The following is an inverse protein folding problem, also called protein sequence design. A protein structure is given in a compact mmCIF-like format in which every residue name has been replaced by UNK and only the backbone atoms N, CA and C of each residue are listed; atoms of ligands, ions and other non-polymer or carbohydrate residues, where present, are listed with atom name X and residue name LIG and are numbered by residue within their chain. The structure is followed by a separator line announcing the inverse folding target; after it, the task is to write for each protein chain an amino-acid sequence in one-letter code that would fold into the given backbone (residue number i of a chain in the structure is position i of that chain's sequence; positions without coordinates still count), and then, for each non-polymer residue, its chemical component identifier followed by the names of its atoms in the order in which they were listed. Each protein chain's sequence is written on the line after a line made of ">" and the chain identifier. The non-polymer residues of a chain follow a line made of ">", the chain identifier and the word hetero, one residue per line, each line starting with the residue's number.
data_IF_135900882819
#
_entry.id   IF_135900882819
#
_cell.length_a   1.000
_cell.length_b   1.000
_cell.length_c   1.000
_cell.angle_alpha   90.00
_cell.angle_beta   90.00
_cell.angle_gamma   90.00
#
_symmetry.space_group_name_H-M   'P 1'
#
loop_
_entity.id
_entity.type
_entity.pdbx_description
1 polymer ?
#
# COMPACT_ATOMS: atom_id res chain seq x y z
N UNK A 1 -11.34 -3.22 31.91
CA UNK A 1 -10.78 -3.92 30.61
C UNK A 1 -12.24 -4.12 30.21
N UNK A 2 -12.31 -4.69 28.93
CA UNK A 2 -13.38 -4.84 28.40
C UNK A 2 -13.34 -6.98 28.69
N UNK A 3 -14.88 -7.32 28.61
CA UNK A 3 -14.87 -8.53 29.38
C UNK A 3 -14.06 -9.26 27.85
N UNK A 4 -14.04 -10.45 28.38
CA UNK A 4 -13.40 -11.56 27.60
C UNK A 4 -14.35 -12.10 26.65
N UNK A 5 -14.75 -11.65 25.59
CA UNK A 5 -15.54 -12.39 24.33
C UNK A 5 -14.72 -13.63 24.50
N UNK A 6 -16.10 -14.66 24.65
CA UNK A 6 -15.96 -16.37 24.38
C UNK A 6 -16.63 -17.16 23.28
N UNK A 7 -16.58 -17.11 22.84
CA UNK A 7 -17.13 -17.87 21.65
C UNK A 7 -17.15 -19.50 22.21
N UNK A 8 -18.35 -20.10 22.51
CA UNK A 8 -18.41 -21.51 23.25
C UNK A 8 -18.88 -22.71 21.25
N UNK A 9 -17.75 -23.14 21.29
CA UNK A 9 -18.48 -24.43 20.23
C UNK A 9 -18.29 -25.46 20.69
N UNK A 10 -19.71 -25.91 20.30
CA UNK A 10 -20.11 -27.02 21.18
C UNK A 10 -21.01 -28.13 19.83
N UNK A 11 -20.65 -29.41 19.85
CA UNK A 11 -22.31 -30.14 19.37
C UNK A 11 -23.35 -30.25 20.27
N UNK A 12 -24.54 -29.72 19.44
CA UNK A 12 -25.67 -29.66 19.60
C UNK A 12 -26.51 -30.95 20.19
N UNK A 13 -26.13 -31.13 19.40
CA UNK A 13 -27.03 -32.86 19.73
C UNK A 13 -25.92 -34.06 20.23
N UNK A 14 -26.38 -34.18 21.34
CA UNK A 14 -25.41 -35.41 21.71
C UNK A 14 -26.25 -36.78 21.08
N UNK A 15 -25.22 -37.84 21.61
CA UNK A 15 -25.60 -39.34 21.29
C UNK A 15 -27.10 -39.41 22.04
N UNK A 16 -27.93 -40.34 20.85
CA UNK A 16 -29.37 -40.59 20.90
C UNK A 16 -30.00 -38.69 20.89
N UNK A 17 -29.75 -37.81 20.45
CA UNK A 17 -30.24 -36.63 19.73
C UNK A 17 -31.09 -35.72 20.40
N UNK A 18 -29.91 -35.81 21.89
CA UNK A 18 -30.13 -35.31 23.33
C UNK A 18 -29.92 -33.69 23.40
N UNK A 19 -30.83 -33.09 23.42
CA UNK A 19 -29.95 -31.41 23.60
C UNK A 19 -28.51 -31.15 24.35
N UNK A 20 -27.83 -30.54 23.82
CA UNK A 20 -26.40 -30.65 25.10
C UNK A 20 -26.66 -29.35 25.75
N UNK A 21 -27.26 -29.82 26.87
CA UNK A 21 -27.82 -29.14 28.14
C UNK A 21 -26.57 -28.65 28.80
N UNK A 22 -25.48 -29.04 28.74
CA UNK A 22 -24.16 -28.48 29.04
C UNK A 22 -23.84 -27.09 28.79
N UNK A 23 -23.99 -26.98 27.51
CA UNK A 23 -23.37 -25.54 26.78
C UNK A 23 -24.43 -24.62 26.94
N UNK A 24 -25.64 -24.60 27.57
CA UNK A 24 -26.42 -23.75 27.82
C UNK A 24 -26.28 -23.27 29.66
N UNK A 25 -25.47 -24.36 30.22
CA UNK A 25 -25.23 -24.00 31.81
C UNK A 25 -23.64 -23.78 32.04
N UNK A 26 -23.24 -24.29 30.92
CA UNK A 26 -21.63 -23.53 30.96
C UNK A 26 -22.09 -21.87 30.04
N UNK A 27 -22.52 -21.41 29.46
CA UNK A 27 -22.97 -19.94 29.36
C UNK A 27 -23.73 -19.36 29.96
N UNK A 28 -24.44 -20.25 30.90
CA UNK A 28 -25.29 -19.29 32.15
C UNK A 28 -24.19 -19.08 33.07
N UNK A 29 -23.25 -19.83 33.16
CA UNK A 29 -22.30 -19.63 35.03
C UNK A 29 -21.43 -18.71 34.07
N UNK A 30 -20.95 -18.81 32.94
CA UNK A 30 -19.83 -17.73 32.82
C UNK A 30 -20.38 -16.46 32.78
N UNK A 31 -22.10 -16.41 32.32
CA UNK A 31 -22.80 -15.04 32.15
C UNK A 31 -22.75 -14.72 33.90
N UNK A 32 -22.51 -15.19 34.87
CA UNK A 32 -22.77 -14.28 36.48
C UNK A 32 -21.20 -13.87 36.35
N UNK A 33 -20.43 -14.03 35.59
CA UNK A 33 -19.40 -12.65 35.76
C UNK A 33 -19.04 -11.70 34.74
N UNK A 34 -19.97 -11.16 34.43
CA UNK A 34 -20.43 -10.11 33.43
C UNK A 34 -19.22 -9.36 33.35
N UNK A 35 -18.68 -9.06 33.88
CA UNK A 35 -17.71 -8.11 34.41
C UNK A 35 -16.15 -8.79 33.69
N UNK A 36 -16.01 -10.02 33.45
CA UNK A 36 -14.51 -10.35 32.98
C UNK A 36 -15.05 -11.96 32.17
N UNK A 37 -16.54 -12.07 31.63
CA UNK A 37 -16.78 -12.50 30.57
C UNK A 37 -17.97 -12.22 29.53
N UNK A 38 -17.93 -12.69 28.46
CA UNK A 38 -19.03 -11.97 27.15
C UNK A 38 -19.28 -13.23 26.71
N UNK A 39 -19.91 -14.83 27.41
CA UNK A 39 -20.17 -15.66 26.97
C UNK A 39 -21.43 -15.87 25.29
N UNK A 40 -21.08 -16.28 24.50
CA UNK A 40 -21.60 -16.63 23.01
C UNK A 40 -22.09 -18.13 22.92
N UNK A 41 -23.36 -18.63 22.60
CA UNK A 41 -23.28 -19.96 21.81
C UNK A 41 -24.59 -19.47 21.00
N UNK A 42 -24.70 -20.28 20.13
CA UNK A 42 -25.29 -20.80 18.80
C UNK A 42 -27.03 -20.87 18.68
N UNK A 43 -27.64 -20.92 20.00
CA UNK A 43 -28.52 -21.39 20.56
C UNK A 43 -30.23 -19.90 19.87
N UNK A 44 -30.09 -18.72 19.67
CA UNK A 44 -30.86 -18.41 19.52
C UNK A 44 -31.69 -18.18 18.30
N UNK A 45 -32.65 -18.36 18.02
CA UNK A 45 -33.50 -18.35 17.09
C UNK A 45 -33.61 -17.80 15.40
N UNK A 46 -32.49 -18.12 15.00
CA UNK A 46 -32.16 -17.56 13.60
C UNK A 46 -32.95 -19.12 12.62
N UNK A 47 -33.40 -18.38 11.43
CA UNK A 47 -33.82 -19.59 10.84
C UNK A 47 -32.70 -19.83 10.09
N UNK A 48 -32.94 -21.29 9.69
CA UNK A 48 -31.62 -22.25 8.85
C UNK A 48 -31.32 -21.61 7.84
N UNK A 49 -29.94 -21.62 7.95
CA UNK A 49 -30.01 -20.72 6.45
C UNK A 49 -28.78 -19.66 6.26
N UNK A 50 -28.24 -18.88 5.78
CA UNK A 50 -27.07 -18.40 5.29
C UNK A 50 -26.64 -17.25 6.61
N UNK A 51 -27.86 -16.68 6.87
CA UNK A 51 -28.15 -15.62 7.67
C UNK A 51 -27.65 -16.17 9.08
N UNK A 52 -28.30 -17.59 9.32
CA UNK A 52 -27.33 -18.23 10.55
C UNK A 52 -25.94 -18.68 10.86
N UNK A 53 -25.55 -19.02 9.76
CA UNK A 53 -23.77 -19.55 8.98
C UNK A 53 -22.97 -17.68 9.31
N UNK A 54 -23.50 -16.88 9.06
CA UNK A 54 -23.16 -15.23 8.52
C UNK A 54 -22.73 -14.90 10.50
N UNK A 55 -23.80 -14.95 10.82
CA UNK A 55 -23.41 -14.71 12.80
C UNK A 55 -22.58 -15.57 13.40
N UNK A 56 -22.71 -17.07 12.99
CA UNK A 56 -21.51 -17.47 13.82
C UNK A 56 -20.22 -16.67 12.99
N UNK A 57 -19.88 -16.26 12.02
CA UNK A 57 -18.44 -16.43 11.63
C UNK A 57 -18.03 -15.14 11.89
N UNK A 58 -19.33 -13.75 11.78
CA UNK A 58 -19.24 -12.30 12.61
C UNK A 58 -18.74 -12.29 14.21
N UNK A 59 -19.71 -13.95 14.84
CA UNK A 59 -19.48 -13.90 16.06
C UNK A 59 -17.64 -13.84 16.71
N UNK A 60 -17.20 -15.31 15.77
CA UNK A 60 -16.17 -15.31 15.87
C UNK A 60 -15.14 -14.89 15.25
N UNK A 61 -14.91 -13.66 14.35
CA UNK A 61 -14.47 -12.77 14.18
C UNK A 61 -13.71 -11.92 15.37
N UNK A 62 -14.63 -11.56 16.51
CA UNK A 62 -14.50 -10.35 17.64
C UNK A 62 -14.69 -11.48 18.67
N UNK A 63 -14.05 -12.78 18.71
CA UNK A 63 -13.84 -13.42 19.74
C UNK A 63 -12.46 -13.51 20.25
N UNK A 64 -12.24 -13.55 21.89
CA UNK A 64 -11.02 -13.53 21.57
C UNK A 64 -10.52 -15.25 22.53
N UNK A 65 -11.54 -15.55 22.55
CA UNK A 65 -11.04 -17.02 22.68
C UNK A 65 -12.22 -17.94 22.64
N UNK A 66 -11.61 -19.32 21.52
CA UNK A 66 -12.81 -20.58 21.36
C UNK A 66 -12.78 -21.42 22.37
N UNK A 67 -13.69 -21.41 23.30
CA UNK A 67 -13.59 -22.52 23.92
C UNK A 67 -14.49 -23.70 23.61
N UNK A 68 -14.05 -24.85 23.21
CA UNK A 68 -14.68 -25.66 22.72
C UNK A 68 -14.92 -26.58 23.72
N UNK A 69 -16.51 -27.04 23.32
CA UNK A 69 -16.51 -27.84 25.18
C UNK A 69 -16.86 -29.34 24.17
N UNK A 70 -15.96 -30.28 24.52
CA UNK A 70 -15.74 -31.63 23.98
C UNK A 70 -16.58 -33.11 25.02
N UNK A 71 -17.41 -33.67 24.34
CA UNK A 71 -18.27 -34.21 24.91
C UNK A 71 -18.09 -35.66 24.00
N UNK A 72 -18.67 -36.58 23.98
CA UNK A 72 -18.66 -38.09 23.57
C UNK A 72 -19.18 -37.66 22.05
N UNK A 73 -18.42 -38.49 21.01
CA UNK A 73 -18.93 -37.67 19.73
C UNK A 73 -18.83 -36.25 18.68
N UNK A 74 -18.17 -35.81 19.87
CA UNK A 74 -18.06 -34.22 19.02
C UNK A 74 -17.63 -33.77 17.90
N UNK A 75 -16.81 -34.69 17.97
CA UNK A 75 -15.50 -34.66 16.58
C UNK A 75 -16.34 -35.19 15.31
N UNK A 76 -17.53 -35.61 15.63
CA UNK A 76 -18.63 -36.17 14.44
C UNK A 76 -19.28 -35.05 13.94
N UNK A 77 -19.25 -33.33 14.87
CA UNK A 77 -20.18 -32.00 14.27
C UNK A 77 -18.98 -31.66 13.11
N UNK A 78 -19.39 -31.08 12.00
CA UNK A 78 -18.71 -30.76 11.22
C UNK A 78 -18.91 -29.19 11.38
N UNK A 79 -19.95 -28.89 12.31
CA UNK A 79 -19.91 -27.34 12.63
C UNK A 79 -18.84 -27.11 13.58
N UNK A 80 -18.55 -27.98 14.34
CA UNK A 80 -17.49 -27.67 15.46
C UNK A 80 -15.81 -27.96 14.84
N UNK A 81 -16.02 -28.25 13.78
CA UNK A 81 -14.54 -28.88 12.64
C UNK A 81 -14.24 -27.16 12.01
N UNK A 82 -15.42 -26.80 11.56
CA UNK A 82 -15.62 -25.33 10.78
C UNK A 82 -15.11 -24.25 11.68
N UNK A 83 -15.87 -24.16 12.82
CA UNK A 83 -15.68 -23.27 14.02
C UNK A 83 -13.84 -22.94 14.14
N UNK A 84 -13.40 -24.86 14.73
CA UNK A 84 -11.75 -24.64 14.77
C UNK A 84 -11.50 -23.84 13.48
N UNK A 85 -11.55 -24.48 12.79
CA UNK A 85 -10.47 -23.97 11.18
C UNK A 85 -10.88 -22.64 11.60
N UNK A 86 -11.60 -22.15 11.43
CA UNK A 86 -11.94 -20.75 11.33
C UNK A 86 -11.15 -19.82 12.75
N UNK A 87 -11.53 -20.33 13.58
CA UNK A 87 -10.56 -19.41 14.55
C UNK A 87 -9.16 -19.97 14.58
N UNK A 88 -8.40 -21.04 14.16
CA UNK A 88 -7.15 -21.04 13.96
C UNK A 88 -6.68 -20.01 12.91
N UNK A 89 -7.39 -19.89 11.75
CA UNK A 89 -6.95 -19.43 10.63
C UNK A 89 -6.98 -17.70 10.90
N UNK A 90 -7.76 -17.44 12.34
CA UNK A 90 -7.80 -16.07 12.45
C UNK A 90 -6.95 -15.62 13.80
N UNK A 91 -6.05 -16.68 14.24
CA UNK A 91 -5.10 -16.53 15.24
C UNK A 91 -5.63 -16.55 16.87
N UNK A 92 -7.40 -16.91 16.78
CA UNK A 92 -7.85 -17.07 17.56
C UNK A 92 -7.32 -18.49 18.53
N UNK A 93 -7.29 -18.28 19.80
CA UNK A 93 -6.85 -19.10 20.93
C UNK A 93 -7.52 -20.60 21.05
N UNK A 94 -7.68 -21.46 21.00
CA UNK A 94 -8.61 -22.51 21.24
C UNK A 94 -8.42 -23.47 22.66
N UNK A 95 -9.45 -23.31 23.23
CA UNK A 95 -9.28 -23.83 24.81
C UNK A 95 -10.51 -24.64 25.08
N UNK A 96 -9.96 -26.02 25.03
CA UNK A 96 -10.68 -27.43 24.74
C UNK A 96 -11.25 -27.63 25.97
N UNK A 97 -12.33 -28.26 27.00
CA UNK A 97 -13.28 -28.23 28.06
C UNK A 97 -13.89 -29.69 28.02
N UNK A 98 -13.00 -30.57 28.62
CA UNK A 98 -13.84 -32.16 28.35
C UNK A 98 -15.62 -32.39 29.66
N UNK A 99 -15.85 -32.92 29.00
CA UNK A 99 -17.11 -33.48 30.29
C UNK A 99 -17.87 -34.45 29.79
N UNK A 100 -17.88 -35.50 30.86
CA UNK A 100 -18.33 -36.40 30.25
C UNK A 100 -17.20 -38.00 29.81
N UNK A 101 -16.12 -37.53 30.09
CA UNK A 101 -15.14 -38.50 28.80
C UNK A 101 -14.25 -38.82 30.01
N UNK A 102 -13.36 -39.79 29.74
CA UNK A 102 -11.93 -39.86 30.38
C UNK A 102 -11.27 -39.86 29.19
N UNK A 103 -9.68 -39.40 30.15
CA UNK A 103 -9.12 -39.16 29.38
C UNK A 103 -8.74 -39.75 27.88
N UNK A 104 -8.46 -41.31 27.99
CA UNK A 104 -8.51 -41.81 26.66
C UNK A 104 -9.77 -41.54 25.33
N UNK A 105 -10.82 -40.87 26.33
CA UNK A 105 -12.24 -40.36 24.80
C UNK A 105 -11.83 -38.76 24.88
N UNK A 106 -11.21 -38.00 25.57
CA UNK A 106 -10.95 -36.67 25.35
C UNK A 106 -9.75 -36.81 24.54
N UNK A 107 -8.80 -37.67 24.60
CA UNK A 107 -7.68 -37.42 23.53
C UNK A 107 -8.16 -38.37 22.02
N UNK A 108 -8.60 -39.01 21.72
CA UNK A 108 -9.46 -39.63 20.64
C UNK A 108 -10.27 -38.19 20.22
N UNK A 109 -11.20 -37.48 21.07
CA UNK A 109 -12.10 -36.80 20.38
C UNK A 109 -11.33 -35.57 20.06
N UNK A 110 -10.03 -34.91 20.23
CA UNK A 110 -9.24 -33.72 20.29
C UNK A 110 -8.06 -34.34 19.19
N UNK A 111 -7.92 -35.84 18.40
CA UNK A 111 -7.47 -36.35 17.72
C UNK A 111 -8.14 -36.02 16.51
N UNK A 112 -9.39 -36.21 16.58
CA UNK A 112 -10.62 -36.67 15.52
C UNK A 112 -10.99 -35.06 15.18
N UNK A 113 -10.44 -34.11 16.17
CA UNK A 113 -10.96 -32.78 15.43
C UNK A 113 -9.33 -32.19 15.48
N UNK A 114 -8.64 -32.83 14.76
CA UNK A 114 -7.27 -32.56 14.45
C UNK A 114 -6.66 -31.09 15.70
N UNK A 115 -6.53 -31.17 16.73
CA UNK A 115 -6.46 -30.26 17.93
C UNK A 115 -5.74 -30.99 18.79
N UNK A 116 -4.91 -32.13 18.84
CA UNK A 116 -4.66 -33.30 19.82
C UNK A 116 -3.33 -32.17 20.29
N UNK A 117 -2.86 -31.68 19.49
CA UNK A 117 -1.66 -31.13 20.03
C UNK A 117 -1.77 -30.03 21.37
N UNK A 118 -2.84 -29.60 22.04
CA UNK A 118 -3.75 -28.42 22.15
C UNK A 118 -3.77 -28.63 23.81
N UNK A 119 -3.19 -27.97 24.89
CA UNK A 119 -3.83 -28.67 26.13
C UNK A 119 -5.29 -28.52 26.55
N UNK A 120 -5.87 -29.74 27.54
CA UNK A 120 -7.21 -29.67 27.92
C UNK A 120 -7.39 -29.77 29.04
N UNK A 121 -8.83 -29.55 29.83
CA UNK A 121 -9.43 -30.03 31.28
C UNK A 121 -10.33 -30.48 30.57
N UNK A 122 -10.43 -31.66 31.84
CA UNK A 122 -11.35 -32.45 31.82
C UNK A 122 -12.14 -31.96 33.08
N UNK A 123 -13.55 -31.55 33.46
CA UNK A 123 -14.56 -31.01 34.24
C UNK A 123 -15.56 -31.91 34.79
N UNK A 124 -16.02 -31.70 36.09
CA UNK A 124 -17.11 -31.98 36.30
C UNK A 124 -18.48 -31.41 36.88
N UNK A 125 -17.92 -29.74 36.87
CA UNK A 125 -18.50 -28.82 37.34
C UNK A 125 -19.64 -28.03 36.52
N UNK A 126 -19.98 -28.51 35.13
CA UNK A 126 -20.97 -28.00 34.76
C UNK A 126 -22.18 -28.35 35.21
N UNK A 127 -22.79 -27.99 36.19
CA UNK A 127 -23.79 -27.91 37.20
C UNK A 127 -24.65 -26.99 37.57
N UNK A 128 -25.48 -26.63 37.81
CA UNK A 128 -26.45 -25.92 38.38
C UNK A 128 -26.52 -25.58 39.84
N UNK A 129 -25.01 -25.64 40.35
CA UNK A 129 -25.10 -25.43 42.04
C UNK A 129 -24.42 -24.23 42.51
N UNK A 130 -24.47 -23.70 43.43
CA UNK A 130 -23.13 -22.14 43.84
C UNK A 130 -22.16 -23.02 43.67
N UNK A 131 -21.90 -24.05 44.28
CA UNK A 131 -20.34 -24.54 44.78
C UNK A 131 -19.57 -25.20 43.31
N UNK A 132 -20.34 -25.89 42.73
CA UNK A 132 -19.94 -25.95 41.31
C UNK A 132 -19.89 -24.85 40.17
N UNK A 133 -20.48 -23.96 40.27
CA UNK A 133 -20.31 -23.24 39.70
C UNK A 133 -19.16 -21.84 40.38
N UNK A 134 -18.68 -21.58 41.67
CA UNK A 134 -17.86 -21.22 41.71
C UNK A 134 -16.69 -21.88 40.83
N UNK A 135 -16.81 -23.08 42.02
CA UNK A 135 -15.58 -23.98 41.52
C UNK A 135 -15.02 -24.20 39.42
N UNK A 136 -16.27 -23.91 38.81
CA UNK A 136 -16.04 -24.04 37.11
C UNK A 136 -15.01 -22.67 36.83
N UNK A 137 -15.82 -21.35 37.76
CA UNK A 137 -15.41 -20.10 37.39
C UNK A 137 -13.93 -20.04 37.82
N UNK A 138 -13.17 -20.63 38.62
CA UNK A 138 -11.98 -20.59 39.46
C UNK A 138 -11.34 -21.49 38.17
N UNK A 139 -11.65 -22.66 37.68
CA UNK A 139 -10.77 -23.58 36.85
C UNK A 139 -10.84 -22.70 35.85
N UNK A 140 -11.92 -21.87 34.93
CA UNK A 140 -11.23 -21.71 33.95
C UNK A 140 -10.71 -20.32 33.50
N UNK A 141 -10.95 -19.27 34.79
CA UNK A 141 -10.40 -18.05 34.66
C UNK A 141 -8.87 -17.59 34.08
N UNK A 142 -7.93 -18.16 35.00
CA UNK A 142 -6.66 -18.78 34.47
C UNK A 142 -6.32 -18.80 32.89
N UNK A 143 -6.78 -19.79 32.45
CA UNK A 143 -6.87 -19.94 30.78
C UNK A 143 -7.69 -19.26 29.97
N UNK A 144 -8.31 -18.75 29.98
CA UNK A 144 -9.55 -17.90 29.53
C UNK A 144 -8.48 -16.40 29.44
N UNK A 145 -8.31 -16.57 30.28
CA UNK A 145 -7.44 -15.03 30.41
C UNK A 145 -5.87 -15.06 29.70
N UNK A 146 -5.26 -16.05 29.93
CA UNK A 146 -3.98 -16.48 29.42
C UNK A 146 -4.70 -16.46 27.49
N UNK A 147 -5.56 -17.40 27.23
CA UNK A 147 -5.94 -17.50 25.85
C UNK A 147 -6.47 -15.93 25.51
N UNK A 148 -6.82 -15.40 26.26
CA UNK A 148 -7.40 -14.12 25.45
C UNK A 148 -5.55 -13.07 25.08
N UNK A 149 -5.48 -13.21 26.14
CA UNK A 149 -3.68 -12.46 26.08
C UNK A 149 -2.96 -13.12 24.87
N UNK A 150 -3.29 -14.57 24.47
CA UNK A 150 -2.32 -15.11 23.50
C UNK A 150 -2.86 -14.56 22.27
N UNK A 151 -4.00 -14.60 21.74
CA UNK A 151 -5.37 -14.03 21.11
C UNK A 151 -4.68 -12.56 20.45
N UNK A 152 -4.81 -11.58 21.70
CA UNK A 152 -4.44 -10.53 21.19
C UNK A 152 -2.71 -10.23 20.62
N UNK A 153 -1.75 -10.96 20.98
CA UNK A 153 -0.48 -10.88 20.89
C UNK A 153 -0.07 -11.59 19.23
N UNK A 154 -1.40 -12.50 19.14
CA UNK A 154 -0.48 -13.17 17.93
C UNK A 154 -1.51 -12.09 16.71
N UNK A 155 -2.70 -11.90 16.97
CA UNK A 155 -3.37 -10.54 16.15
C UNK A 155 -2.56 -9.50 15.81
N UNK A 156 -1.72 -8.83 16.84
CA UNK A 156 -0.85 -7.93 17.06
C UNK A 156 0.30 -7.88 16.09
N UNK A 157 0.67 -9.27 16.04
CA UNK A 157 2.08 -9.69 15.45
C UNK A 157 1.81 -9.87 14.29
N UNK A 158 0.48 -10.26 13.25
CA UNK A 158 -0.17 -10.89 12.52
C UNK A 158 -0.26 -9.24 11.74
N UNK A 159 -0.87 -8.43 12.57
CA UNK A 159 -0.89 -7.15 12.10
C UNK A 159 -0.18 -6.44 11.48
N UNK A 160 1.24 -6.54 12.93
CA UNK A 160 2.74 -6.01 12.12
C UNK A 160 3.71 -6.53 11.28
N UNK A 161 3.04 -8.15 11.04
CA UNK A 161 3.86 -8.60 9.93
C UNK A 161 3.26 -8.25 8.45
N UNK A 162 1.73 -8.02 8.43
CA UNK A 162 0.91 -7.22 7.21
C UNK A 162 1.87 -6.18 7.27
N UNK A 163 2.01 -5.05 8.04
CA UNK A 163 2.42 -3.97 7.99
C UNK A 163 4.02 -3.64 7.65
N UNK A 164 4.36 -4.84 8.07
CA UNK A 164 6.16 -4.56 7.72
C UNK A 164 6.15 -4.87 6.16
N UNK A 165 5.12 -5.61 5.59
CA UNK A 165 5.09 -6.17 4.47
C UNK A 165 4.54 -5.13 3.29
N UNK A 166 3.80 -4.57 4.21
CA UNK A 166 3.10 -3.25 3.18
C UNK A 166 4.49 -2.02 3.18
N UNK A 167 4.79 -1.76 4.10
CA UNK A 167 6.00 -1.06 4.31
C UNK A 167 6.96 -1.55 4.72
N UNK A 168 8.16 -2.03 3.74
CA UNK A 168 9.26 -2.48 4.23
C UNK A 168 10.00 -1.03 4.75
N UNK A 169 10.42 -0.61 6.18
CA UNK A 169 11.63 0.55 6.64
C UNK A 169 12.81 0.29 5.88
N UNK A 170 12.53 0.83 4.74
CA UNK A 170 13.90 1.42 3.76
C UNK A 170 14.17 2.98 4.16
N UNK A 171 15.61 2.91 4.77
CA UNK A 171 15.80 4.20 5.15
C UNK A 171 15.97 5.20 3.87
N UNK A 172 14.87 6.10 3.85
CA UNK A 172 14.99 7.48 3.17
C UNK A 172 16.62 8.07 3.18
N UNK A 173 16.90 8.32 2.43
CA UNK A 173 18.15 9.01 1.64
C UNK A 173 18.11 10.29 2.28
N UNK A 174 19.53 10.36 2.43
CA UNK A 174 19.33 12.24 2.88
C UNK A 174 19.08 13.23 2.22
N UNK A 175 18.48 14.50 2.53
CA UNK A 175 17.52 15.35 1.67
C UNK A 175 18.80 15.82 0.90
N UNK A 176 19.43 15.83 -0.52
CA UNK A 176 20.46 16.55 -0.97
C UNK A 176 20.01 16.58 -2.09
N UNK A 177 19.74 18.01 -2.68
CA UNK A 177 19.70 17.93 -4.83
C UNK A 177 20.65 17.56 -5.11
N UNK A 178 22.40 17.96 -4.83
CA UNK A 178 23.23 17.43 -5.40
C UNK A 178 23.87 16.23 -4.79
N UNK A 179 23.55 15.29 -4.61
CA UNK A 179 24.10 14.04 -3.62
C UNK A 179 25.59 13.77 -4.53
N UNK A 180 25.53 13.89 -5.93
CA UNK A 180 26.56 13.15 -6.30
C UNK A 180 26.65 14.24 -7.67
N UNK A 181 27.85 14.05 -8.19
CA UNK A 181 27.52 14.79 -10.07
C UNK A 181 28.43 13.79 -10.92
N UNK A 182 28.12 13.97 -12.31
CA UNK A 182 28.47 13.23 -12.65
C UNK A 182 28.45 14.01 -14.49
N UNK A 183 29.00 13.59 -15.41
CA UNK A 183 29.08 13.99 -16.82
C UNK A 183 28.30 12.81 -17.81
N UNK A 184 27.77 13.66 -18.56
CA UNK A 184 27.35 12.51 -19.88
C UNK A 184 28.34 13.17 -20.38
N UNK A 185 29.43 12.50 -21.50
CA UNK A 185 29.49 13.02 -22.80
C UNK A 185 29.05 12.22 -23.79
N UNK A 186 28.12 13.19 -24.48
CA UNK A 186 27.37 12.00 -25.71
C UNK A 186 26.89 13.25 -27.18
N UNK A 187 26.69 12.83 -28.15
CA UNK A 187 27.00 13.80 -29.29
C UNK A 187 28.11 15.13 -29.32
N UNK A 188 29.01 14.72 -29.02
CA UNK A 188 29.92 15.89 -28.94
C UNK A 188 29.92 17.19 -27.73
N UNK A 189 29.10 16.58 -26.88
CA UNK A 189 28.10 17.88 -26.04
C UNK A 189 29.01 17.14 -24.31
N UNK A 190 28.40 17.80 -23.03
CA UNK A 190 28.91 18.02 -21.93
C UNK A 190 27.76 18.06 -21.30
N UNK A 191 27.23 16.86 -20.74
CA UNK A 191 25.72 17.52 -19.65
C UNK A 191 26.41 16.95 -18.39
N UNK A 192 25.84 18.02 -17.24
CA UNK A 192 26.11 17.50 -15.49
C UNK A 192 25.08 16.66 -15.67
N UNK A 193 24.68 15.77 -15.03
CA UNK A 193 24.10 14.50 -14.13
C UNK A 193 24.31 14.76 -12.96
N UNK A 194 23.03 14.49 -12.06
CA UNK A 194 22.76 14.70 -10.60
C UNK A 194 21.88 13.71 -10.23
N UNK A 195 22.44 13.36 -8.77
CA UNK A 195 21.74 12.14 -8.23
C UNK A 195 20.79 13.73 -7.13
N UNK A 196 19.63 13.53 -7.44
CA UNK A 196 18.71 13.99 -6.16
C UNK A 196 18.33 13.38 -4.80
N UNK A 197 18.76 13.12 -3.96
CA UNK A 197 18.96 12.61 -2.88
C UNK A 197 17.31 12.83 -1.41
N UNK A 198 16.28 11.55 -1.53
CA UNK A 198 15.90 12.02 -0.27
C UNK A 198 14.22 12.74 -0.83
N UNK A 199 13.67 13.58 -0.62
CA UNK A 199 12.51 13.88 -0.53
C UNK A 199 12.23 14.83 -2.21
N UNK A 200 11.35 14.89 -3.14
CA UNK A 200 11.51 15.15 -3.91
C UNK A 200 10.85 16.48 -3.46
N UNK A 201 10.01 16.81 -2.77
CA UNK A 201 9.33 17.83 -2.18
C UNK A 201 10.19 18.78 -1.51
N UNK A 202 11.78 18.36 -1.33
CA UNK A 202 12.52 18.78 -1.27
C UNK A 202 13.61 19.92 -2.17
N UNK A 203 13.49 19.32 -3.49
CA UNK A 203 14.08 19.83 -4.55
C UNK A 203 13.71 21.42 -5.33
N UNK A 204 14.39 21.92 -5.85
CA UNK A 204 14.34 23.67 -6.01
C UNK A 204 14.60 24.21 -7.17
N UNK A 205 14.02 25.04 -7.80
CA UNK A 205 15.33 25.64 -8.78
C UNK A 205 15.33 24.61 -10.31
N UNK A 206 14.75 23.41 -10.12
CA UNK A 206 14.46 22.86 -11.75
C UNK A 206 13.39 23.15 -12.23
N UNK A 207 13.27 23.69 -13.34
CA UNK A 207 12.17 23.43 -14.25
C UNK A 207 11.27 22.88 -15.02
N UNK A 208 11.51 21.59 -14.77
CA UNK A 208 10.51 20.26 -15.24
C UNK A 208 10.59 19.23 -14.24
N UNK A 209 9.80 18.26 -13.91
CA UNK A 209 9.03 17.70 -13.19
C UNK A 209 8.78 16.35 -13.73
N UNK A 210 9.69 15.23 -13.80
CA UNK A 210 9.09 14.44 -14.79
C UNK A 210 8.22 13.51 -13.78
N UNK A 211 6.88 13.22 -14.06
CA UNK A 211 6.19 12.25 -13.26
C UNK A 211 6.00 10.73 -14.16
N UNK A 212 6.12 9.92 -13.66
CA UNK A 212 5.56 8.40 -14.19
C UNK A 212 4.17 8.52 -13.81
N UNK A 213 3.24 8.44 -15.01
CA UNK A 213 1.95 7.76 -15.01
C UNK A 213 1.30 6.66 -15.61
N UNK A 214 0.52 6.41 -15.00
CA UNK A 214 -0.77 5.29 -16.28
C UNK A 214 -1.12 6.18 -17.51
N UNK A 215 -1.01 5.22 -18.41
CA UNK A 215 -1.52 4.79 -19.58
C UNK A 215 -3.08 5.37 -19.75
N UNK A 216 -3.88 6.31 -18.45
CA UNK A 216 -5.21 6.55 -18.62
C UNK A 216 -4.66 8.58 -18.32
N UNK A 217 -3.66 8.52 -17.69
CA UNK A 217 -3.67 9.74 -17.17
C UNK A 217 -4.23 10.69 -16.19
N UNK A 218 -4.20 9.55 -15.20
CA UNK A 218 -5.27 9.49 -14.06
C UNK A 218 -3.91 9.94 -12.85
N UNK A 219 -3.82 10.66 -12.71
CA UNK A 219 -2.79 11.10 -11.17
C UNK A 219 -3.67 10.51 -10.02
N UNK A 220 -2.34 10.05 -9.14
CA UNK A 220 -2.76 9.01 -7.84
C UNK A 220 -3.43 10.07 -6.99
N UNK A 221 -4.30 9.16 -6.25
CA UNK A 221 -5.31 10.11 -4.87
C UNK A 221 -4.68 11.58 -4.37
N UNK A 222 -5.32 12.69 -4.19
CA UNK A 222 -4.45 13.72 -3.40
C UNK A 222 -4.18 13.40 -1.73
N UNK A 223 -4.56 12.35 -1.13
CA UNK A 223 -4.46 11.81 0.18
C UNK A 223 -3.96 10.54 0.10
N UNK A 224 -3.35 9.77 -1.50
CA UNK A 224 -2.21 8.81 -1.25
C UNK A 224 -0.77 9.69 -0.70
N UNK A 225 -0.03 9.39 0.22
CA UNK A 225 1.24 9.86 0.74
C UNK A 225 2.50 9.46 0.24
N UNK A 226 2.38 8.42 -1.10
CA UNK A 226 3.47 7.67 -1.03
C UNK A 226 4.14 7.47 -2.85
N UNK A 227 3.69 8.14 -3.56
CA UNK A 227 3.63 8.18 -4.76
C UNK A 227 3.77 9.65 -5.18
N UNK A 228 5.38 9.66 -6.45
CA UNK A 228 5.52 11.19 -6.99
C UNK A 228 4.32 12.18 -7.26
N UNK A 229 3.24 11.28 -8.34
CA UNK A 229 2.10 11.60 -8.94
C UNK A 229 1.44 12.33 -7.37
N UNK A 230 0.98 11.80 -6.55
CA UNK A 230 0.19 12.37 -5.30
C UNK A 230 0.78 13.60 -4.93
N UNK A 231 2.51 13.94 -4.86
CA UNK A 231 3.33 14.49 -3.60
C UNK A 231 2.66 15.73 -4.73
N UNK A 232 3.08 15.55 -6.50
CA UNK A 232 3.01 16.61 -7.49
C UNK A 232 1.70 17.31 -7.72
N UNK A 233 0.85 16.05 -7.45
CA UNK A 233 -1.01 16.89 -7.25
C UNK A 233 -0.87 17.76 -6.42
N UNK A 234 -0.45 17.38 -5.19
CA UNK A 234 -1.13 17.80 -3.76
C UNK A 234 -0.50 19.38 -3.77
N UNK A 235 0.88 19.26 -4.16
CA UNK A 235 1.59 20.32 -3.93
C UNK A 235 1.33 21.55 -5.14
N UNK A 236 1.10 21.25 -6.01
CA UNK A 236 0.54 21.61 -7.48
C UNK A 236 -0.97 22.19 -7.10
N UNK A 237 -1.50 21.69 -6.50
CA UNK A 237 -2.85 22.45 -6.41
C UNK A 237 -2.79 23.56 -5.45
N UNK A 238 -4.04 24.61 -5.88
CA UNK A 238 -4.16 25.79 -5.29
C UNK A 238 -5.07 25.97 -4.38
N UNK A 239 -4.63 26.16 -2.87
CA UNK A 239 -5.78 26.71 -1.74
C UNK A 239 -6.48 27.35 -2.15
N UNK A 240 -7.79 27.14 -2.02
CA UNK A 240 -8.53 28.16 -2.07
C UNK A 240 -9.31 28.33 -0.50
N UNK A 241 -10.16 29.49 -0.15
CA UNK A 241 -10.94 30.04 1.40
C UNK A 241 -11.07 28.66 1.66
N UNK A 242 -11.27 28.28 2.90
CA UNK A 242 -11.89 27.47 3.34
C UNK A 242 -11.20 26.18 3.20
N UNK A 243 -9.54 26.13 2.66
CA UNK A 243 -8.96 24.50 3.05
C UNK A 243 -9.10 23.73 1.81
N UNK A 244 -10.16 24.11 0.81
CA UNK A 244 -10.33 23.99 -0.33
C UNK A 244 -9.25 23.48 -1.21
N UNK A 245 -8.66 22.29 -2.18
CA UNK A 245 -7.76 22.22 -2.70
C UNK A 245 -8.74 22.10 -4.42
N UNK A 246 -7.84 22.99 -5.12
CA UNK A 246 -8.22 22.86 -6.71
C UNK A 246 -7.45 21.96 -7.16
N UNK A 247 -7.60 21.27 -7.60
CA UNK A 247 -6.52 20.20 -8.66
C UNK A 247 -6.50 21.10 -10.01
N UNK A 248 -5.72 21.84 -10.09
CA UNK A 248 -5.38 22.84 -11.08
C UNK A 248 -4.66 21.53 -12.58
N UNK A 249 -3.58 20.72 -11.74
CA UNK A 249 -2.83 19.94 -12.54
C UNK A 249 -3.61 19.02 -13.33
N UNK A 250 -4.30 18.02 -12.55
CA UNK A 250 -5.28 17.32 -13.59
C UNK A 250 -6.02 17.89 -13.94
N UNK A 251 -6.92 19.36 -14.02
CA UNK A 251 -7.63 19.99 -15.32
C UNK A 251 -7.02 20.04 -16.29
N UNK A 252 -5.35 20.75 -16.03
CA UNK A 252 -4.74 21.27 -17.09
C UNK A 252 -4.13 20.00 -17.60
N UNK A 253 -4.28 18.62 -17.46
CA UNK A 253 -4.07 17.33 -17.57
C UNK A 253 -5.15 17.02 -18.69
N UNK A 254 -6.34 17.16 -18.05
CA UNK A 254 -7.34 16.86 -18.91
C UNK A 254 -7.48 17.46 -20.19
N UNK A 255 -7.60 18.68 -19.93
CA UNK A 255 -7.72 19.56 -21.59
C UNK A 255 -6.49 19.63 -22.29
N UNK A 256 -5.29 19.36 -21.80
CA UNK A 256 -3.87 18.51 -23.18
C UNK A 256 -4.58 17.36 -23.73
N UNK A 257 -5.51 16.27 -22.80
CA UNK A 257 -6.28 15.05 -23.47
C UNK A 257 -7.35 15.36 -24.19
N UNK A 258 -7.88 16.19 -23.86
CA UNK A 258 -9.67 16.53 -24.34
C UNK A 258 -10.04 15.77 -25.85
N UNK A 259 -8.44 15.85 -26.96
CA UNK A 259 -8.87 15.33 -28.50
C UNK A 259 -8.29 13.80 -28.50
N UNK A 260 -7.64 13.36 -27.42
CA UNK A 260 -6.98 11.71 -27.27
C UNK A 260 -7.79 10.92 -26.94
N UNK A 261 -7.99 9.79 -26.87
CA UNK A 261 -8.42 8.75 -26.22
C UNK A 261 -7.25 8.15 -25.29
N UNK A 262 -8.21 7.52 -24.44
CA UNK A 262 -7.93 6.68 -23.30
C UNK A 262 -7.82 5.18 -23.66
N UNK A 263 -6.70 4.05 -23.31
CA UNK A 263 -5.72 4.72 -22.94
C UNK A 263 -4.42 5.39 -23.85
N UNK A 264 -3.70 5.94 -23.04
CA UNK A 264 -2.99 6.90 -24.38
C UNK A 264 -1.63 5.63 -24.70
N UNK A 265 -0.48 6.20 -25.38
CA UNK A 265 0.40 5.35 -26.02
C UNK A 265 1.55 5.33 -25.19
N UNK A 266 2.25 3.72 -25.00
CA UNK A 266 3.41 3.90 -24.02
C UNK A 266 4.17 5.32 -24.00
N UNK A 267 5.09 5.55 -23.19
CA UNK A 267 5.96 6.71 -23.08
C UNK A 267 5.74 8.21 -24.13
N UNK A 268 4.32 8.49 -24.09
CA UNK A 268 3.71 9.58 -24.10
C UNK A 268 3.72 10.63 -23.27
N UNK A 269 3.98 11.47 -23.64
CA UNK A 269 4.54 12.71 -22.44
C UNK A 269 3.44 13.93 -22.58
N UNK A 270 2.60 14.24 -21.90
CA UNK A 270 1.66 15.64 -21.72
C UNK A 270 2.52 16.54 -20.84
N UNK A 271 2.62 17.70 -21.10
CA UNK A 271 3.22 18.89 -20.23
C UNK A 271 1.84 19.55 -19.71
N UNK A 272 2.20 19.79 -18.09
CA UNK A 272 1.57 20.52 -17.65
C UNK A 272 2.50 21.95 -16.75
N UNK A 273 1.35 22.64 -16.79
CA UNK A 273 2.31 23.96 -15.58
C UNK A 273 2.13 23.22 -13.96
N UNK A 274 2.85 24.08 -13.45
CA UNK A 274 3.44 23.10 -11.66
C UNK A 274 1.92 23.89 -10.94
N UNK A 275 0.99 24.14 -11.56
CA UNK A 275 -0.59 24.67 -11.09
C UNK A 275 -0.30 26.45 -10.58
N UNK A 276 0.32 27.05 -11.75
CA UNK A 276 0.21 28.44 -11.19
C UNK A 276 0.92 28.89 -10.04
N UNK A 277 0.69 30.74 -9.52
CA UNK A 277 1.45 31.39 -9.17
C UNK A 277 0.77 31.14 -7.43
N UNK A 278 -0.47 30.22 -7.46
CA UNK A 278 -0.75 29.81 -5.98
C UNK A 278 -0.58 28.03 -5.52
N UNK A 279 0.34 27.82 -6.13
CA UNK A 279 0.71 26.24 -5.60
C UNK A 279 2.36 26.69 -5.27
N UNK A 280 2.34 25.54 -4.24
CA UNK A 280 3.65 25.20 -3.73
C UNK A 280 4.77 24.91 -4.67
N UNK A 281 4.77 23.84 -5.98
CA UNK A 281 5.66 23.79 -6.80
C UNK A 281 5.85 24.96 -7.34
N UNK A 282 5.19 26.05 -7.78
CA UNK A 282 5.43 27.28 -8.36
C UNK A 282 6.33 28.13 -7.36
N UNK A 283 6.55 28.38 -6.21
CA UNK A 283 6.51 28.99 -5.20
C UNK A 283 7.42 28.94 -4.47
N UNK A 284 7.53 27.46 -3.84
CA UNK A 284 8.82 26.80 -3.22
C UNK A 284 9.79 26.32 -4.15
N UNK A 285 9.29 25.28 -4.70
CA UNK A 285 9.78 24.15 -5.83
C UNK A 285 10.46 25.23 -6.77
N UNK A 286 9.93 26.30 -7.49
CA UNK A 286 10.77 27.08 -8.32
C UNK A 286 10.62 26.46 -9.80
N UNK A 287 9.68 25.04 -9.29
CA UNK A 287 9.16 24.63 -10.63
C UNK A 287 8.14 25.05 -11.93
N UNK A 288 8.56 24.78 -12.95
CA UNK A 288 7.81 25.63 -13.96
C UNK A 288 6.40 24.50 -14.95
N UNK A 289 7.37 23.18 -14.96
CA UNK A 289 6.09 22.47 -15.76
C UNK A 289 6.59 21.13 -14.85
N UNK A 290 5.30 20.36 -15.20
CA UNK A 290 5.33 18.92 -15.14
C UNK A 290 5.09 17.76 -16.25
N UNK A 291 6.35 16.94 -16.45
CA UNK A 291 5.96 15.94 -17.43
C UNK A 291 5.01 14.88 -17.07
N UNK A 292 4.39 14.75 -17.74
CA UNK A 292 3.11 13.51 -17.44
C UNK A 292 3.97 12.19 -18.59
N UNK A 293 4.51 11.43 -17.85
CA UNK A 293 5.22 10.02 -19.24
C UNK A 293 4.07 8.87 -18.71
N UNK A 294 3.11 8.70 -20.03
CA UNK A 294 3.05 6.88 -19.81
C UNK A 294 4.22 6.27 -20.05
N UNK A 295 4.19 5.54 -18.31
CA UNK A 295 5.67 4.65 -18.22
C UNK A 295 4.79 3.49 -17.03
N UNK A 296 3.35 3.50 -16.53
CA UNK A 296 2.15 2.67 -16.15
C UNK A 296 1.97 2.34 -17.37
N UNK A 297 1.17 1.09 -17.53
CA UNK A 297 0.35 0.25 -17.88
C UNK A 297 -0.53 0.04 -16.62
N UNK A 298 -2.15 0.50 -16.90
CA UNK A 298 -3.52 0.16 -16.15
C UNK A 298 -3.92 -1.42 -16.66
N UNK A 299 -4.03 -2.33 -15.83
CA UNK A 299 -4.32 -3.62 -16.20
C UNK A 299 -5.89 -3.34 -15.58
N UNK A 300 -7.16 -3.34 -16.51
CA UNK A 300 -8.59 -3.57 -15.98
C UNK A 300 -8.99 -4.49 -15.38
N UNK A 301 -8.77 -6.07 -15.79
CA UNK A 301 -8.69 -7.09 -15.27
C UNK A 301 -8.70 -7.21 -13.61
N UNK A 302 -7.54 -6.80 -13.44
CA UNK A 302 -6.74 -7.13 -12.00
C UNK A 302 -7.30 -5.81 -11.02
N UNK A 303 -7.49 -4.46 -11.48
CA UNK A 303 -7.87 -3.40 -10.53
C UNK A 303 -6.33 -2.71 -10.15
N UNK A 304 -5.05 -3.34 -11.26
CA UNK A 304 -3.75 -2.99 -10.96
C UNK A 304 -2.99 -2.37 -11.97
N UNK A 305 -2.24 -1.92 -11.65
CA UNK A 305 -1.31 -0.77 -12.35
C UNK A 305 0.53 -2.07 -12.47
N UNK A 306 0.74 -1.91 -13.83
CA UNK A 306 2.38 -2.94 -14.13
C UNK A 306 2.66 -1.53 -14.96
N UNK A 307 4.32 -1.38 -14.01
CA UNK A 307 5.19 -0.54 -14.94
C UNK A 307 5.62 -1.31 -16.15
N UNK A 308 5.91 -0.83 -17.01
CA UNK A 308 7.03 -1.10 -18.43
C UNK A 308 8.53 -1.36 -17.31
N UNK A 309 8.77 -2.64 -17.55
CA UNK A 309 9.91 -3.67 -16.88
C UNK A 309 10.79 -3.37 -17.98
N UNK A 310 10.37 -3.52 -19.53
CA UNK A 310 11.22 -3.74 -20.62
C UNK A 310 12.29 -2.59 -20.82
N UNK A 311 13.73 -2.97 -20.82
CA UNK A 311 14.51 -1.55 -20.75
C UNK A 311 14.13 -0.82 -22.29
N UNK A 312 13.63 -0.89 -23.08
CA UNK A 312 13.24 -0.39 -24.36
C UNK A 312 11.97 0.58 -23.90
N UNK A 313 11.62 0.17 -23.36
CA UNK A 313 10.23 1.01 -23.00
C UNK A 313 10.70 2.17 -21.88
N UNK A 314 11.77 2.27 -20.80
CA UNK A 314 12.44 3.01 -19.85
C UNK A 314 12.94 3.87 -20.86
N UNK A 315 13.67 3.11 -21.46
CA UNK A 315 14.98 4.13 -22.72
C UNK A 315 13.68 5.11 -23.30
N UNK A 316 12.88 4.78 -24.08
CA UNK A 316 11.60 5.58 -24.80
C UNK A 316 11.12 6.22 -24.01
N UNK A 317 10.67 6.60 -22.55
CA UNK A 317 10.30 7.28 -21.75
C UNK A 317 11.16 8.26 -21.52
N UNK A 318 12.37 8.21 -21.17
CA UNK A 318 13.77 8.77 -20.84
C UNK A 318 13.59 10.36 -22.02
N UNK A 319 13.99 9.50 -23.37
CA UNK A 319 14.19 9.86 -24.66
C UNK A 319 12.95 11.15 -25.24
N UNK A 320 11.64 10.50 -24.58
CA UNK A 320 10.28 10.82 -25.33
C UNK A 320 10.25 12.26 -24.25
N UNK A 321 10.98 12.18 -23.54
CA UNK A 321 11.00 13.63 -22.23
C UNK A 321 11.71 14.65 -22.54
N UNK A 322 13.11 14.16 -23.24
CA UNK A 322 13.75 14.99 -23.63
C UNK A 322 13.30 15.80 -25.20
N UNK A 323 12.77 14.94 -25.79
CA UNK A 323 12.47 15.02 -26.97
C UNK A 323 11.28 16.42 -26.45
N UNK A 324 10.32 15.89 -25.85
CA UNK A 324 9.24 17.07 -25.26
C UNK A 324 10.01 18.44 -24.47
N UNK A 325 11.18 18.29 -23.84
CA UNK A 325 11.61 19.57 -23.64
C UNK A 325 12.14 20.58 -24.52
N UNK A 326 12.10 19.73 -25.56
CA UNK A 326 13.02 20.79 -27.00
C UNK A 326 12.25 21.29 -27.55
N UNK A 327 10.75 20.21 -28.02
CA UNK A 327 9.28 21.01 -28.23
C UNK A 327 8.95 22.20 -27.63
N UNK A 328 8.74 21.79 -25.67
CA UNK A 328 8.43 23.08 -24.90
C UNK A 328 9.35 24.23 -25.48
N UNK A 329 10.42 23.91 -25.55
CA UNK A 329 11.62 25.21 -25.68
C UNK A 329 11.21 26.01 -27.17
N UNK A 330 10.79 25.23 -27.90
CA UNK A 330 10.68 25.80 -29.47
C UNK A 330 9.45 26.97 -29.19
N UNK A 331 8.33 26.41 -28.79
CA UNK A 331 7.21 27.02 -28.16
C UNK A 331 7.13 28.51 -26.78
N UNK A 332 8.43 28.34 -26.54
CA UNK A 332 9.13 29.34 -25.57
C UNK A 332 8.01 28.90 -24.36
N UNK A 333 7.86 27.70 -23.64
CA UNK A 333 7.06 27.19 -22.88
C UNK A 333 6.22 27.83 -22.41
N UNK A 334 5.29 27.69 -23.60
CA UNK A 334 3.60 27.93 -23.38
C UNK A 334 2.76 26.89 -23.80
N UNK A 335 2.37 26.56 -22.61
CA UNK A 335 1.61 25.04 -23.01
C UNK A 335 0.29 25.42 -22.18
N UNK A 336 -0.08 26.17 -21.55
CA UNK A 336 -1.45 26.30 -20.19
C UNK A 336 -2.95 26.39 -21.50
N UNK A 337 -3.86 26.29 -21.05
CA UNK A 337 -5.35 26.47 -22.10
C UNK A 337 -5.12 27.96 -21.96
N UNK A 338 -5.56 28.01 -23.15
CA UNK A 338 -5.99 30.07 -23.34
C UNK A 338 -6.76 29.83 -22.12
N UNK A 339 -6.49 31.67 -22.21
CA UNK A 339 -7.75 32.64 -20.78
C UNK A 339 -7.40 32.29 -19.32
N UNK A 340 -6.08 30.97 -19.42
CA UNK A 340 -6.28 30.28 -18.06
C UNK A 340 -4.76 31.53 -17.20
N UNK A 341 -4.66 31.69 -15.75
CA UNK A 341 -3.59 33.00 -15.75
C UNK A 341 -2.68 32.40 -16.17
N UNK A 342 -2.28 30.89 -16.02
CA UNK A 342 -0.82 30.26 -16.34
C UNK A 342 -0.31 30.53 -17.25
N UNK A 343 -1.40 30.50 -18.12
CA UNK A 343 -1.39 30.96 -19.55
C UNK A 343 -0.81 32.72 -19.81
N UNK A 344 -1.38 33.18 -19.38
CA UNK A 344 -0.72 34.71 -19.25
C UNK A 344 0.88 34.97 -18.59
N UNK A 345 1.49 34.00 -17.46
CA UNK A 345 2.55 34.03 -16.85
C UNK A 345 3.32 33.64 -17.91
N UNK A 346 2.99 32.21 -18.40
CA UNK A 346 4.14 31.46 -19.47
C UNK A 346 4.12 32.57 -20.53
N UNK A 347 3.33 33.37 -21.45
CA UNK A 347 3.59 34.35 -22.43
C UNK A 347 4.42 35.34 -22.13
N UNK A 348 3.56 35.89 -20.95
CA UNK A 348 4.94 36.99 -20.33
C UNK A 348 6.32 36.40 -19.83
N UNK A 349 6.13 35.63 -19.62
CA UNK A 349 8.08 34.84 -19.65
C UNK A 349 8.58 34.81 -20.90
N UNK A 350 7.70 34.05 -21.89
CA UNK A 350 7.94 34.57 -23.19
C UNK A 350 8.71 35.09 -24.00
N UNK A 351 8.43 36.55 -23.70
CA UNK A 351 8.16 38.11 -23.93
C UNK A 351 9.10 38.12 -23.51
N UNK A 352 9.35 37.96 -22.31
CA UNK A 352 10.70 38.46 -21.30
C UNK A 352 11.93 37.20 -22.02
N UNK A 353 12.25 36.91 -22.79
CA UNK A 353 12.82 35.55 -23.18
C UNK A 353 13.39 34.24 -21.77
N UNK A 354 12.51 34.43 -21.03
CA UNK A 354 12.63 33.25 -19.68
C UNK A 354 11.83 32.05 -20.23
N UNK A 355 11.10 31.88 -21.37
CA UNK A 355 10.53 30.57 -21.95
C UNK A 355 11.43 29.37 -21.82
N UNK A 356 12.81 29.44 -22.18
CA UNK A 356 12.90 28.17 -22.09
C UNK A 356 14.09 27.74 -21.03
N UNK A 357 13.48 26.01 -20.64
CA UNK A 357 13.83 25.15 -19.55
C UNK A 357 15.34 24.41 -20.04
N UNK A 358 16.14 24.72 -18.68
CA UNK A 358 17.21 24.12 -19.04
C UNK A 358 17.45 22.78 -18.14
N UNK A 359 17.19 22.48 -17.07
CA UNK A 359 16.74 21.67 -16.27
C UNK A 359 15.66 20.37 -16.09
N UNK A 360 15.69 18.96 -16.02
CA UNK A 360 15.13 18.23 -16.08
C UNK A 360 15.14 17.23 -14.63
N UNK A 361 13.91 17.02 -14.10
CA UNK A 361 14.44 15.96 -12.90
C UNK A 361 13.64 14.44 -13.38
N UNK A 362 14.23 13.57 -13.31
CA UNK A 362 13.68 12.03 -13.65
C UNK A 362 13.12 11.17 -12.26
N UNK A 363 12.51 11.03 -12.56
CA UNK A 363 12.15 9.98 -11.40
C UNK A 363 12.56 8.53 -11.83
N UNK A 364 12.59 7.44 -10.92
CA UNK A 364 13.60 6.36 -11.13
C UNK A 364 12.41 5.59 -11.53
N UNK A 365 11.93 5.39 -13.08
CA UNK A 365 10.64 4.86 -13.35
C UNK A 365 10.75 3.39 -13.43
N UNK A 366 9.24 3.02 -13.10
CA UNK A 366 8.93 1.77 -12.64
C UNK A 366 9.79 0.98 -10.86
N UNK A 367 10.40 2.24 -10.56
CA UNK A 367 10.67 1.74 -8.96
C UNK A 367 9.73 2.10 -8.34
N UNK A 368 9.31 1.97 -7.21
CA UNK A 368 7.80 1.86 -6.10
C UNK A 368 7.50 0.91 -6.65
N UNK A 369 5.76 1.34 -6.58
CA UNK A 369 4.59 0.48 -6.44
C UNK A 369 4.67 -0.87 -7.60
N UNK A 370 5.57 -0.39 -8.63
CA UNK A 370 6.12 -1.19 -10.06
C UNK A 370 7.10 -2.50 -10.09
N UNK A 371 7.88 -2.04 -8.53
CA UNK A 371 8.86 -3.04 -8.31
C UNK A 371 9.83 -3.76 -8.85
N UNK A 372 10.29 -3.09 -10.08
CA UNK A 372 11.48 -2.97 -10.63
C UNK A 372 13.03 -2.18 -9.65
N UNK A 373 13.95 -2.72 -9.71
CA UNK A 373 14.91 -2.34 -8.76
C UNK A 373 15.93 -1.31 -9.43
N UNK A 374 16.47 -0.29 -8.49
CA UNK A 374 17.37 0.85 -8.96
C UNK A 374 18.38 0.25 -10.26
N UNK A 375 19.19 -1.01 -10.01
CA UNK A 375 20.03 -1.41 -10.93
C UNK A 375 19.19 -1.72 -12.31
N UNK A 376 18.14 -2.44 -12.40
CA UNK A 376 17.47 -2.49 -13.51
C UNK A 376 17.07 -1.33 -14.39
N UNK A 377 16.82 -0.37 -14.01
CA UNK A 377 16.22 0.47 -14.65
C UNK A 377 17.11 2.12 -15.20
N UNK A 378 18.26 2.13 -14.20
CA UNK A 378 19.24 2.94 -14.01
C UNK A 378 20.25 2.72 -15.84
N UNK A 379 20.40 1.56 -16.30
CA UNK A 379 20.98 1.37 -17.51
C UNK A 379 20.05 2.11 -18.50
N UNK A 380 18.81 1.39 -18.90
CA UNK A 380 18.05 1.95 -19.54
C UNK A 380 17.87 3.44 -19.63
N UNK A 381 17.75 4.16 -18.82
CA UNK A 381 17.72 5.49 -18.95
C UNK A 381 18.76 6.30 -19.34
N UNK A 382 19.90 5.88 -18.50
CA UNK A 382 21.50 5.94 -19.49
C UNK A 382 21.46 6.36 -20.57
N UNK A 383 21.06 4.84 -21.30
CA UNK A 383 21.33 4.95 -22.61
C UNK A 383 20.11 5.58 -23.04
N UNK A 384 19.24 5.80 -22.42
CA UNK A 384 17.77 6.73 -23.39
C UNK A 384 18.26 8.47 -23.19
N UNK A 385 18.61 8.62 -22.20
CA UNK A 385 19.86 10.00 -22.23
C UNK A 385 20.89 10.39 -23.40
N UNK A 386 21.57 9.36 -23.82
CA UNK A 386 22.87 9.12 -24.33
C UNK A 386 22.39 9.35 -25.63
N UNK A 387 21.22 8.35 -26.02
CA UNK A 387 20.94 8.15 -27.00
C UNK A 387 20.32 9.43 -28.07
N UNK A 388 19.61 9.89 -26.54
CA UNK A 388 19.22 11.49 -27.29
C UNK A 388 20.34 12.16 -27.47
N UNK A 389 20.81 12.60 -27.05
CA UNK A 389 22.25 13.35 -27.53
C UNK A 389 22.73 12.94 -28.51
N UNK A 390 23.06 11.58 -28.65
CA UNK A 390 24.39 11.05 -29.93
C UNK A 390 23.27 11.23 -31.77
N UNK A 391 21.53 11.37 -31.22
CA UNK A 391 20.85 10.90 -32.48
C UNK A 391 20.79 12.71 -33.19
N UNK A 392 21.31 12.73 -34.27
CA UNK A 392 21.71 13.98 -34.63
C UNK A 392 19.98 15.13 -35.04
N UNK A 393 19.04 14.30 -34.95
CA UNK A 393 17.82 14.62 -35.62
C UNK A 393 16.96 15.56 -33.91
N UNK A 394 17.32 14.80 -32.79
CA UNK A 394 17.61 15.73 -31.71
C UNK A 394 18.80 16.36 -31.10
N UNK A 395 19.64 16.19 -31.47
CA UNK A 395 21.28 16.61 -31.10
C UNK A 395 20.78 18.30 -31.24
N UNK A 396 20.18 18.96 -32.32
CA UNK A 396 20.11 20.26 -32.68
C UNK A 396 19.38 20.91 -31.64
N UNK A 397 18.57 20.19 -31.21
CA UNK A 397 17.35 20.75 -30.06
C UNK A 397 17.71 20.82 -28.66
N UNK A 398 19.15 19.84 -28.41
CA UNK A 398 19.28 19.23 -27.14
C UNK A 398 20.87 20.48 -26.30
N UNK A 399 21.10 21.68 -27.26
CA UNK A 399 21.56 22.76 -26.90
C UNK A 399 21.45 23.16 -26.14
N UNK A 400 20.38 23.42 -25.14
CA UNK A 400 20.11 24.41 -24.38
C UNK A 400 19.78 23.58 -22.69
N UNK A 401 19.60 22.03 -22.97
CA UNK A 401 19.89 21.08 -21.62
C UNK A 401 20.93 21.15 -21.53
N UNK A 402 21.18 21.82 -19.95
CA UNK A 402 22.36 21.84 -18.78
C UNK A 402 22.40 20.98 -17.78
N UNK A 403 21.37 20.70 -17.33
CA UNK A 403 21.47 19.88 -16.08
C UNK A 403 20.35 18.63 -16.08
N UNK A 404 20.42 17.51 -15.63
CA UNK A 404 19.68 16.61 -15.66
C UNK A 404 19.84 15.62 -14.23
N UNK A 405 18.93 15.99 -13.84
CA UNK A 405 18.57 15.27 -12.38
C UNK A 405 17.95 13.35 -12.27
N UNK A 406 18.58 12.97 -11.33
CA UNK A 406 17.45 11.84 -11.01
C UNK A 406 17.14 11.69 -9.48
N UNK A 407 16.06 11.39 -9.58
CA UNK A 407 15.16 11.47 -8.02
C UNK A 407 15.31 10.48 -7.38
N UNK A 408 15.93 10.00 -5.98
CA UNK A 408 16.42 8.74 -5.58
C UNK A 408 16.25 8.66 -4.11
N UNK A 409 14.67 8.13 -3.65
CA UNK A 409 14.00 8.70 -2.00
C UNK A 409 14.89 7.53 -1.08
N UNK A 410 14.86 6.30 -1.47
CA UNK A 410 15.80 5.35 -0.65
C UNK A 410 17.19 5.60 -0.60
N UNK A 411 17.40 4.93 1.03
CA UNK A 411 19.06 5.24 0.69
C UNK A 411 20.06 3.78 0.25
N UNK A 412 18.93 2.48 0.00
CA UNK A 412 19.83 1.51 -0.66
C UNK A 412 19.34 1.51 -2.14
N UNK A 413 18.74 2.30 -3.23
CA UNK A 413 18.57 3.03 -4.26
C UNK A 413 19.25 3.97 -4.64
N UNK A 414 19.73 4.68 -3.80
CA UNK A 414 20.94 5.75 -3.69
C UNK A 414 22.03 5.10 -3.62
N UNK A 415 23.12 3.97 -3.06
CA UNK A 415 24.35 3.43 -2.85
C UNK A 415 24.03 2.69 -4.62
N UNK A 416 23.08 1.95 -5.09
CA UNK A 416 22.93 1.18 -5.96
C UNK A 416 23.04 1.89 -6.97
N UNK A 417 22.30 3.05 -7.54
CA UNK A 417 22.46 4.29 -8.49
C UNK A 417 24.06 4.85 -8.54
N UNK A 418 24.59 5.44 -7.52
CA UNK A 418 25.83 6.05 -7.06
C UNK A 418 26.74 4.92 -7.49
N UNK A 419 26.39 3.47 -7.48
CA UNK A 419 27.89 3.06 -7.80
C UNK A 419 27.90 2.29 -9.59
N UNK A 420 26.32 1.96 -9.71
CA UNK A 420 26.55 1.79 -11.47
C UNK A 420 27.22 3.23 -12.31
N UNK A 421 26.57 4.43 -11.88
CA UNK A 421 26.73 5.59 -12.19
C UNK A 421 28.33 5.92 -12.06
N UNK A 422 29.18 5.84 -11.32
CA UNK A 422 30.67 5.82 -10.93
C UNK A 422 31.09 4.53 -11.94
N UNK A 423 30.68 3.31 -12.28
CA UNK A 423 31.54 2.66 -13.04
C UNK A 423 31.08 2.92 -14.52
N UNK A 424 30.09 3.59 -15.06
CA UNK A 424 29.34 3.77 -16.12
C UNK A 424 30.39 5.11 -16.88
N UNK A 425 30.10 6.15 -16.49
CA UNK A 425 30.38 7.88 -16.11
C UNK A 425 31.63 8.34 -15.30
N UNK A 426 32.12 9.04 -16.67
CA UNK A 426 33.28 10.04 -15.23
C UNK A 426 32.69 10.39 -14.24
N UNK A 427 33.42 10.85 -12.84
CA UNK A 427 32.95 12.18 -11.97
C UNK A 427 33.70 12.87 -11.96
N UNK A 428 33.03 13.89 -11.68
CA UNK A 428 34.13 15.18 -11.77
C UNK A 428 34.23 15.34 -9.98
#
# INVERSE_FOLDING_TARGET
>A
MPPISVFICYKKKLAGERPNEKADILRFILSQDKTSFDPWIDDTGLSAGLEWETAIYRRILVSDVLLVLVGPGTSESEWVKREIALATALGITIVPLGFDLTRDGMDKELKDLDIAHIQYKLTQNIKLNDQAQAALLSELRADLQSASARTKESQKDTLSSLLARMNPKTPKAADKQKAATFTISAGGRSVALYIASGDLSKVRDIDVLVNSENDYMQMARFFESRTVSSILRRRGARVVRDGKYEDTIQRELDWQLRDRGRPVHVAEVFVTSTGGQGSELTKINKARYIFHVAAVQAVDAAGTVIPFKQPDQIEKCVRASLATLSDLNQVKGVVSPPDTDQRKEQESRAEQGQGISRSILFPLFGTGQGGSTAAEVIGPMLAGITGYFNDEDDGRLAAVINEIYLSVFKQEDFDEVFGILRRELSVV
#
